data_IF_995253521310
#
_entry.id   IF_995253521310
#
_cell.length_a   1.000
_cell.length_b   1.000
_cell.length_c   1.000
_cell.angle_alpha   90.00
_cell.angle_beta   90.00
_cell.angle_gamma   90.00
#
_symmetry.space_group_name_H-M   'P 1'
#
loop_
_entity.id
_entity.type
_entity.pdbx_description
1 polymer ?
#
# COMPACT_ATOMS: atom_id res chain seq x y z
N UNK A 1 26.64 0.98 -28.03
CA UNK A 1 25.09 1.14 -27.69
C UNK A 1 25.31 2.14 -26.41
N UNK A 2 24.81 3.49 -26.18
CA UNK A 2 24.30 3.48 -24.87
C UNK A 2 23.05 3.18 -24.64
N UNK A 3 22.79 2.34 -23.18
CA UNK A 3 22.03 1.74 -22.47
C UNK A 3 20.96 2.92 -22.18
N UNK A 4 19.87 3.01 -22.80
CA UNK A 4 18.45 3.76 -22.91
C UNK A 4 18.48 5.06 -21.50
N UNK A 5 18.07 6.12 -21.28
CA UNK A 5 18.04 6.91 -20.23
C UNK A 5 16.56 6.21 -19.54
N UNK A 6 16.63 5.65 -18.37
CA UNK A 6 15.64 4.87 -17.71
C UNK A 6 14.57 5.96 -17.43
N UNK A 7 13.62 5.87 -18.36
CA UNK A 7 11.94 6.44 -17.51
C UNK A 7 11.82 5.85 -16.26
N UNK A 8 11.59 6.29 -14.98
CA UNK A 8 11.21 5.92 -13.92
C UNK A 8 9.48 4.90 -14.34
N UNK A 9 9.47 3.53 -14.00
CA UNK A 9 8.55 2.95 -14.22
C UNK A 9 7.52 3.65 -13.37
N UNK A 10 6.69 3.89 -14.13
CA UNK A 10 5.15 4.74 -12.96
C UNK A 10 3.91 3.68 -13.44
N UNK A 11 3.72 3.26 -12.24
CA UNK A 11 2.39 2.80 -12.47
C UNK A 11 1.28 4.10 -12.55
N UNK A 12 0.64 3.72 -13.78
CA UNK A 12 -0.82 4.00 -14.32
C UNK A 12 -1.62 5.06 -12.97
N UNK A 13 -2.23 5.91 -13.28
CA UNK A 13 -3.01 6.71 -12.38
C UNK A 13 -4.36 5.82 -11.62
N UNK A 14 -5.25 6.05 -10.88
CA UNK A 14 -6.01 5.49 -10.36
C UNK A 14 -7.19 6.25 -11.28
N UNK A 15 -8.00 4.87 -11.95
CA UNK A 15 -9.49 5.45 -13.11
C UNK A 15 -10.38 5.80 -12.10
N UNK A 16 -10.38 6.25 -11.14
CA UNK A 16 -11.67 6.06 -10.12
C UNK A 16 -11.72 7.96 -9.94
N UNK A 17 -12.72 8.25 -9.52
CA UNK A 17 -13.49 9.89 -9.25
C UNK A 17 -12.89 10.61 -7.95
N UNK A 18 -12.11 9.80 -7.10
CA UNK A 18 -11.37 10.37 -5.61
C UNK A 18 -9.93 9.63 -5.81
N UNK A 19 -9.17 10.46 -4.85
CA UNK A 19 -7.87 10.18 -5.14
C UNK A 19 -7.82 9.08 -3.95
N UNK A 20 -7.02 7.72 -4.07
CA UNK A 20 -6.52 6.96 -3.47
C UNK A 20 -5.47 7.18 -1.79
N UNK A 21 -6.18 7.10 -0.96
CA UNK A 21 -4.90 7.00 0.34
C UNK A 21 -4.92 5.75 0.09
N UNK A 22 -3.27 5.59 1.00
CA UNK A 22 -3.10 3.96 1.98
C UNK A 22 -2.76 4.02 2.86
N UNK A 23 -2.77 2.69 3.98
CA UNK A 23 -2.44 2.78 5.44
C UNK A 23 -1.70 1.58 5.78
N UNK A 24 -0.94 1.44 5.95
CA UNK A 24 -0.45 -0.10 6.76
C UNK A 24 -0.58 -0.02 7.92
N UNK A 25 -0.94 -1.44 8.89
CA UNK A 25 -0.90 -1.88 10.24
C UNK A 25 -0.26 -3.31 10.13
N UNK A 26 0.14 -3.07 11.35
CA UNK A 26 1.08 -4.46 11.85
C UNK A 26 0.20 -4.86 12.74
N UNK A 27 -0.99 -5.64 12.45
CA UNK A 27 -2.23 -6.70 13.60
C UNK A 27 -1.32 -7.52 14.26
N UNK A 28 -1.50 -7.44 15.89
CA UNK A 28 -1.13 -8.63 16.47
C UNK A 28 -2.72 -9.09 17.24
N UNK A 29 -2.74 -10.58 16.40
CA UNK A 29 -3.63 -11.39 17.05
C UNK A 29 -3.45 -11.97 18.15
N UNK A 30 -3.55 -11.42 19.68
CA UNK A 30 -3.12 -12.31 20.87
C UNK A 30 -3.73 -13.18 21.22
N UNK A 31 -5.36 -13.55 20.94
CA UNK A 31 -6.16 -14.86 21.47
C UNK A 31 -5.87 -15.93 20.60
N UNK A 32 -5.48 -16.05 19.11
CA UNK A 32 -5.11 -16.99 18.27
C UNK A 32 -3.73 -17.35 17.78
N UNK A 33 -3.46 -18.86 18.43
CA UNK A 33 -2.39 -18.86 17.83
C UNK A 33 -2.06 -19.07 16.09
N UNK A 34 -0.50 -19.00 15.71
CA UNK A 34 0.11 -18.39 14.24
C UNK A 34 -0.39 -20.22 13.74
N UNK A 35 -1.00 -20.54 13.14
CA UNK A 35 -0.81 -21.56 11.93
C UNK A 35 0.01 -22.62 11.55
N UNK A 36 1.16 -21.46 11.67
CA UNK A 36 2.64 -22.07 11.89
C UNK A 36 3.34 -22.25 12.40
N UNK A 37 3.48 -21.53 13.15
CA UNK A 37 4.33 -21.96 14.98
C UNK A 37 2.86 -21.44 15.89
N UNK A 38 2.92 -22.43 16.24
CA UNK A 38 1.94 -22.54 17.24
C UNK A 38 1.83 -21.98 18.85
N UNK A 39 3.39 -21.74 18.88
CA UNK A 39 4.04 -21.12 20.12
C UNK A 39 3.75 -19.25 19.87
N UNK A 40 3.61 -18.80 18.72
CA UNK A 40 3.36 -17.62 18.88
C UNK A 40 2.26 -17.16 18.66
N UNK A 41 1.84 -16.07 18.71
CA UNK A 41 0.72 -15.08 18.82
C UNK A 41 0.47 -14.58 17.37
N UNK A 42 -0.21 -14.76 16.50
CA UNK A 42 -0.94 -14.21 14.51
C UNK A 42 -0.39 -13.18 14.85
N UNK A 43 0.43 -12.70 13.74
CA UNK A 43 0.51 -11.56 13.50
C UNK A 43 0.26 -11.40 11.98
N UNK A 44 -0.24 -10.08 11.30
CA UNK A 44 -0.43 -9.80 10.44
C UNK A 44 0.07 -8.33 10.03
N UNK A 45 0.83 -8.08 8.74
CA UNK A 45 0.76 -6.85 8.03
C UNK A 45 -0.31 -6.95 7.20
N UNK A 46 -0.44 -5.67 7.09
CA UNK A 46 -1.79 -5.38 6.15
C UNK A 46 -1.65 -4.01 5.61
N UNK A 47 -1.81 -3.96 4.47
CA UNK A 47 -1.88 -2.50 3.39
C UNK A 47 -3.65 -1.89 2.92
N UNK A 48 -4.53 -1.07 3.23
CA UNK A 48 -5.91 -0.90 2.89
C UNK A 48 -5.23 0.57 2.14
N UNK A 49 -5.68 0.10 0.92
CA UNK A 49 -6.21 1.54 0.01
C UNK A 49 -7.98 1.96 -0.10
N UNK A 50 -7.63 3.21 0.21
CA UNK A 50 -9.23 3.90 0.45
C UNK A 50 -9.41 4.93 -0.73
N UNK A 51 -10.82 5.25 -0.83
CA UNK A 51 -11.10 6.73 -1.06
C UNK A 51 -10.63 8.04 -0.13
N UNK A 52 -9.72 8.39 -0.95
CA UNK A 52 -9.23 9.51 0.34
C UNK A 52 -9.98 11.14 -0.39
N UNK A 53 -9.87 11.97 0.89
CA UNK A 53 -10.91 13.06 0.21
C UNK A 53 -9.45 14.48 -0.20
N UNK A 54 -7.92 13.87 -0.50
CA UNK A 54 -7.52 14.83 -0.98
C UNK A 54 -6.07 14.11 -1.74
N UNK A 55 -5.56 14.50 -2.42
CA UNK A 55 -4.15 13.98 -2.69
C UNK A 55 -3.18 14.43 -2.16
N UNK A 56 -2.18 13.94 -1.99
CA UNK A 56 -1.04 14.04 -1.16
C UNK A 56 0.32 13.67 -1.82
N UNK A 57 1.45 13.51 -0.62
CA UNK A 57 2.70 12.35 -1.32
C UNK A 57 2.57 10.98 -1.74
N UNK A 58 3.54 10.79 -2.79
CA UNK A 58 3.14 9.58 -3.01
C UNK A 58 3.52 8.44 -2.15
N UNK A 59 2.83 7.11 -1.94
CA UNK A 59 3.30 6.19 -1.17
C UNK A 59 4.14 5.38 -1.41
N UNK A 60 4.99 4.88 -0.94
CA UNK A 60 6.06 3.69 -1.56
C UNK A 60 5.51 2.52 -2.10
N UNK A 61 5.97 2.03 -2.84
CA UNK A 61 5.49 0.59 -3.19
C UNK A 61 5.85 -0.47 -1.72
N UNK A 62 6.59 -0.22 -1.84
CA UNK A 62 7.47 -1.68 -0.58
C UNK A 62 8.17 -0.51 0.93
N UNK A 63 8.22 -1.12 1.72
CA UNK A 63 8.67 -0.21 2.95
C UNK A 63 10.18 -0.33 2.39
N UNK A 64 10.76 0.58 2.74
CA UNK A 64 12.22 0.40 2.65
C UNK A 64 13.29 -0.96 2.76
N UNK A 65 12.69 -0.90 4.32
CA UNK A 65 13.70 -2.44 4.72
C UNK A 65 12.80 -3.78 3.66
N UNK A 66 12.09 -4.16 3.19
CA UNK A 66 11.36 -4.71 2.33
C UNK A 66 12.06 -4.49 1.11
N UNK A 67 12.18 -3.46 0.80
CA UNK A 67 12.48 -3.16 -0.96
C UNK A 67 13.90 -3.58 -0.82
N UNK A 68 14.65 -2.79 0.29
CA UNK A 68 16.79 -3.74 0.29
C UNK A 68 16.44 -5.14 0.52
N UNK A 69 15.67 -5.83 1.29
CA UNK A 69 15.53 -8.05 1.01
C UNK A 69 15.14 -8.25 -0.33
N UNK A 70 14.38 -7.19 -1.00
CA UNK A 70 13.41 -7.71 -2.45
C UNK A 70 15.00 -7.38 -3.52
N UNK A 71 15.32 -6.30 -3.51
CA UNK A 71 16.23 -5.82 -3.98
C UNK A 71 17.57 -6.88 -4.17
N UNK A 72 18.10 -7.09 -2.79
CA UNK A 72 19.48 -8.42 -2.39
C UNK A 72 18.89 -10.00 -3.07
N UNK A 73 17.79 -10.11 -2.77
CA UNK A 73 17.41 -11.07 -3.02
C UNK A 73 17.04 -11.67 -4.48
N UNK A 74 16.87 -10.99 -5.34
CA UNK A 74 16.05 -11.13 -6.49
C UNK A 74 17.73 -10.48 -7.97
N UNK A 75 18.74 -10.74 -7.24
CA UNK A 75 19.89 -10.07 -7.66
C UNK A 75 20.11 -10.59 -9.10
N UNK A 76 19.78 -11.48 -9.35
CA UNK A 76 19.98 -12.68 -10.45
C UNK A 76 19.17 -11.87 -11.75
N UNK A 77 18.06 -11.48 -11.55
CA UNK A 77 17.53 -11.09 -12.73
C UNK A 77 16.69 -9.38 -12.85
N UNK A 78 17.44 -8.55 -13.77
CA UNK A 78 17.39 -7.27 -14.21
C UNK A 78 16.29 -6.08 -13.31
N UNK A 79 17.04 -6.01 -12.05
CA UNK A 79 16.03 -5.38 -10.85
C UNK A 79 16.66 -3.34 -10.79
N UNK A 80 17.24 -2.61 -11.93
CA UNK A 80 17.55 -1.67 -11.83
C UNK A 80 16.08 -0.75 -12.26
N UNK A 81 14.92 -1.52 -12.90
CA UNK A 81 13.93 -1.05 -13.11
C UNK A 81 12.92 -0.94 -11.72
N UNK A 82 13.59 -1.98 -10.76
CA UNK A 82 12.60 -1.71 -9.47
C UNK A 82 12.97 -0.60 -8.15
N UNK A 83 13.87 0.05 -8.42
CA UNK A 83 14.35 1.13 -7.76
C UNK A 83 13.49 2.19 -8.50
N UNK A 84 12.54 2.39 -9.22
CA UNK A 84 11.64 3.17 -9.27
C UNK A 84 10.22 2.85 -9.19
N UNK A 85 9.80 1.68 -8.82
CA UNK A 85 8.11 1.39 -8.40
C UNK A 85 7.53 2.71 -7.87
N UNK A 86 7.77 3.53 -8.11
CA UNK A 86 6.83 4.96 -7.48
C UNK A 86 5.74 4.93 -7.92
N UNK A 87 4.62 4.88 -6.82
CA UNK A 87 3.05 4.77 -7.26
C UNK A 87 1.91 4.82 -5.93
N UNK A 88 1.09 5.55 -6.43
CA UNK A 88 0.02 6.66 -6.17
C UNK A 88 0.18 7.25 -4.42
N UNK A 89 0.36 8.48 -4.56
CA UNK A 89 -0.40 9.33 -3.62
C UNK A 89 -1.23 8.95 -2.84
N UNK A 90 -1.70 9.17 -1.37
CA UNK A 90 -1.51 9.98 -0.33
C UNK A 90 -0.99 9.98 0.72
N UNK A 91 -0.49 10.63 1.76
CA UNK A 91 -0.38 10.55 3.12
C UNK A 91 -1.29 9.28 4.27
N UNK A 92 -0.10 8.98 5.20
CA UNK A 92 -0.71 7.68 6.16
C UNK A 92 -1.24 8.05 7.27
N UNK A 93 -2.20 9.43 7.22
CA UNK A 93 -4.01 9.55 7.52
C UNK A 93 -4.32 10.40 6.96
N UNK A 94 -5.44 11.01 6.25
CA UNK A 94 -6.17 11.53 5.87
C UNK A 94 -7.65 11.23 6.13
N UNK A 95 -8.51 11.95 6.38
CA UNK A 95 -10.04 11.66 6.97
C UNK A 95 -10.62 10.71 5.51
N UNK A 96 -11.38 9.04 6.04
CA UNK A 96 -12.18 9.06 4.97
C UNK A 96 -12.91 9.73 4.29
N UNK A 97 -13.29 10.10 3.09
CA UNK A 97 -14.70 10.59 2.67
C UNK A 97 -15.86 10.59 2.77
N UNK A 98 -16.13 10.88 3.89
CA UNK A 98 -17.98 11.12 4.25
C UNK A 98 -18.62 10.84 3.34
N UNK A 99 -18.66 9.04 3.43
CA UNK A 99 -19.76 8.50 2.44
C UNK A 99 -21.36 9.20 2.89
N UNK A 100 -22.15 10.04 1.92
CA UNK A 100 -23.29 10.37 2.43
C UNK A 100 -24.01 9.16 2.68
N UNK A 101 -24.56 8.98 4.35
CA UNK A 101 -25.23 7.48 4.34
C UNK A 101 -26.53 7.58 3.92
N UNK A 102 -26.65 6.71 3.35
CA UNK A 102 -28.36 6.31 2.69
C UNK A 102 -29.10 7.02 3.98
N UNK A 103 -30.14 8.06 3.67
CA UNK A 103 -31.28 8.16 4.66
C UNK A 103 -32.06 6.65 5.16
N UNK A 104 -32.27 6.30 6.38
CA UNK A 104 -32.38 5.61 7.18
C UNK A 104 -34.27 5.88 7.62
N UNK A 105 -35.03 4.92 6.85
CA UNK A 105 -36.55 5.19 6.83
C UNK A 105 -36.77 4.95 8.25
N UNK A 106 -37.57 6.30 8.68
CA UNK A 106 -38.21 6.45 9.57
C UNK A 106 -39.05 4.83 10.01
N UNK A 107 -39.20 4.12 10.98
CA UNK A 107 -40.22 2.78 11.08
C UNK A 107 -41.04 3.92 12.09
N UNK A 108 -42.94 4.18 11.35
CA UNK A 108 -43.83 4.01 11.92
C UNK A 108 -44.41 3.14 12.46
#
# INVERSE_FOLDING_TARGET
MPHSSANPLQLPPPGGPHPVGTRSWHLVDADRPDPWDTGRCRELMVQLWYPAGSAGDRARYLPVPVARLVMDSWAEDGVAAVRSVLVASSKRTWPVTPTRRPDRPSAA
#
